data_IF_437552357954
#
_entry.id   IF_437552357954
#
_cell.length_a   1.000
_cell.length_b   1.000
_cell.length_c   1.000
_cell.angle_alpha   90.00
_cell.angle_beta   90.00
_cell.angle_gamma   90.00
#
_symmetry.space_group_name_H-M   'P 1'
#
loop_
_entity.id
_entity.type
_entity.pdbx_description
1 polymer ?
#
# COMPACT_ATOMS: atom_id res chain seq x y z
N UNK A 1 -23.57 30.92 -96.66
CA UNK A 1 -24.66 30.93 -95.88
C UNK A 1 -25.39 30.61 -94.55
N UNK A 2 -24.98 29.04 -94.27
CA UNK A 2 -24.96 28.52 -92.93
C UNK A 2 -24.40 28.52 -91.80
N UNK A 3 -23.14 28.96 -92.35
CA UNK A 3 -21.95 28.87 -90.83
C UNK A 3 -22.62 30.50 -90.23
N UNK A 4 -22.77 31.52 -90.73
CA UNK A 4 -22.99 32.76 -90.32
C UNK A 4 -24.94 32.59 -89.83
N UNK A 5 -25.36 31.55 -89.71
CA UNK A 5 -26.79 31.41 -89.22
C UNK A 5 -26.38 30.81 -88.02
N UNK A 6 -25.37 29.74 -88.06
CA UNK A 6 -24.81 28.92 -86.64
C UNK A 6 -23.94 29.46 -85.19
N UNK A 7 -23.18 30.20 -86.27
CA UNK A 7 -22.55 31.86 -84.93
C UNK A 7 -23.43 32.55 -84.58
N UNK A 8 -24.72 32.81 -85.34
CA UNK A 8 -26.00 34.05 -84.18
C UNK A 8 -26.38 33.06 -83.56
N UNK A 9 -26.22 31.93 -83.96
CA UNK A 9 -27.37 30.80 -82.66
C UNK A 9 -26.27 30.79 -81.47
N UNK A 10 -25.18 30.16 -82.01
CA UNK A 10 -24.42 30.29 -80.57
C UNK A 10 -23.87 31.52 -79.68
N UNK A 11 -24.11 32.85 -80.87
CA UNK A 11 -23.80 34.11 -79.55
C UNK A 11 -25.49 33.78 -78.80
N UNK A 12 -26.81 33.88 -79.69
CA UNK A 12 -27.57 34.18 -79.08
C UNK A 12 -27.79 32.93 -77.56
N UNK A 13 -27.79 31.53 -78.02
CA UNK A 13 -27.46 30.91 -76.75
C UNK A 13 -26.54 31.26 -75.17
N UNK A 14 -25.63 32.08 -75.67
CA UNK A 14 -24.42 32.50 -74.63
C UNK A 14 -24.94 34.21 -73.89
N UNK A 15 -25.72 34.63 -74.09
CA UNK A 15 -26.46 35.41 -74.31
C UNK A 15 -27.73 34.87 -72.85
N UNK A 16 -28.48 34.00 -73.13
CA UNK A 16 -29.41 33.76 -72.57
C UNK A 16 -29.25 32.42 -71.26
N UNK A 17 -27.73 32.57 -71.24
CA UNK A 17 -27.09 31.54 -70.20
C UNK A 17 -26.52 32.42 -69.14
N UNK A 18 -25.79 33.98 -69.33
CA UNK A 18 -25.52 34.74 -68.80
C UNK A 18 -27.17 35.50 -68.25
N UNK A 19 -28.04 35.09 -68.33
CA UNK A 19 -29.62 35.41 -67.76
C UNK A 19 -29.83 34.75 -66.04
N UNK A 20 -29.31 33.40 -66.76
CA UNK A 20 -29.42 32.78 -65.23
C UNK A 20 -28.57 32.42 -64.11
N UNK A 21 -27.50 33.50 -64.32
CA UNK A 21 -26.80 33.67 -63.44
C UNK A 21 -26.79 35.32 -62.54
N UNK A 22 -28.05 35.79 -62.51
CA UNK A 22 -28.45 37.09 -62.17
C UNK A 22 -29.52 36.67 -60.98
N UNK A 23 -29.87 35.48 -60.57
CA UNK A 23 -30.37 34.73 -59.06
C UNK A 23 -29.27 35.44 -57.90
N UNK A 24 -29.34 36.56 -57.51
CA UNK A 24 -28.46 37.23 -56.38
C UNK A 24 -29.64 37.53 -55.27
N UNK A 25 -30.08 36.35 -54.36
CA UNK A 25 -31.10 36.92 -53.65
C UNK A 25 -30.31 37.08 -52.30
N UNK A 26 -30.99 38.86 -52.24
CA UNK A 26 -30.69 39.53 -50.70
C UNK A 26 -31.18 38.66 -49.62
N UNK A 27 -29.82 38.30 -49.13
CA UNK A 27 -29.91 38.15 -47.49
C UNK A 27 -28.86 38.94 -46.77
N UNK A 28 -29.41 39.62 -46.29
CA UNK A 28 -29.27 40.75 -45.54
C UNK A 28 -27.97 40.39 -44.28
N UNK A 29 -26.56 40.84 -44.98
CA UNK A 29 -25.36 41.03 -43.88
C UNK A 29 -25.66 42.06 -42.84
N UNK A 30 -25.91 41.70 -41.67
CA UNK A 30 -24.84 42.78 -41.21
C UNK A 30 -23.52 42.38 -40.65
N UNK A 31 -22.88 43.02 -40.93
CA UNK A 31 -21.44 43.51 -41.09
C UNK A 31 -21.13 42.99 -39.35
N UNK A 32 -20.85 41.91 -39.10
CA UNK A 32 -19.63 41.51 -38.49
C UNK A 32 -19.03 39.84 -38.49
N UNK A 33 -17.39 39.95 -39.07
CA UNK A 33 -17.36 38.85 -38.80
C UNK A 33 -17.06 38.61 -37.71
N UNK A 34 -17.85 37.05 -37.28
CA UNK A 34 -17.96 36.16 -36.33
C UNK A 34 -16.90 36.58 -35.39
N UNK A 35 -16.98 37.16 -34.25
CA UNK A 35 -15.81 37.70 -33.75
C UNK A 35 -15.16 36.47 -33.09
N UNK A 36 -14.04 36.02 -33.66
CA UNK A 36 -13.26 35.06 -32.94
C UNK A 36 -12.87 34.04 -32.52
N UNK A 37 -13.32 35.18 -31.22
CA UNK A 37 -13.22 34.84 -28.94
C UNK A 37 -14.80 34.03 -29.17
N UNK A 38 -15.76 34.08 -30.23
CA UNK A 38 -16.71 33.99 -29.84
C UNK A 38 -17.30 32.71 -30.29
N UNK A 39 -16.31 32.57 -31.73
CA UNK A 39 -16.58 30.57 -32.24
C UNK A 39 -15.20 30.06 -31.52
N UNK A 40 -13.79 30.65 -31.20
CA UNK A 40 -13.32 29.94 -30.20
C UNK A 40 -14.01 29.41 -28.63
N UNK A 41 -14.64 30.24 -28.20
CA UNK A 41 -15.44 30.00 -27.03
C UNK A 41 -16.13 28.74 -27.11
N UNK A 42 -17.12 28.52 -28.62
CA UNK A 42 -17.83 27.98 -28.71
C UNK A 42 -17.36 26.57 -29.35
N UNK A 43 -16.47 26.69 -29.56
CA UNK A 43 -15.31 25.51 -29.90
C UNK A 43 -14.86 25.10 -28.74
N UNK A 44 -14.33 25.68 -27.81
CA UNK A 44 -13.82 25.21 -26.43
C UNK A 44 -15.29 24.26 -25.57
N UNK A 45 -16.28 24.92 -25.73
CA UNK A 45 -17.34 24.90 -24.77
C UNK A 45 -18.14 23.12 -25.86
N UNK A 46 -18.28 23.28 -26.96
CA UNK A 46 -18.21 21.62 -27.87
C UNK A 46 -16.96 20.74 -27.44
N UNK A 47 -15.93 20.94 -27.12
CA UNK A 47 -14.51 20.63 -26.95
C UNK A 47 -15.01 19.98 -24.88
N UNK A 48 -15.48 20.52 -24.05
CA UNK A 48 -15.54 20.25 -23.01
C UNK A 48 -17.09 19.79 -22.50
N UNK A 49 -18.45 19.38 -23.71
CA UNK A 49 -19.25 19.03 -23.55
C UNK A 49 -18.73 17.42 -23.52
N UNK A 50 -19.66 16.78 -22.92
CA UNK A 50 -19.85 15.28 -23.01
C UNK A 50 -19.65 14.56 -24.22
N UNK A 51 -20.26 15.34 -25.12
CA UNK A 51 -20.00 14.94 -26.55
C UNK A 51 -18.94 14.90 -27.01
N UNK A 52 -18.39 16.02 -27.15
CA UNK A 52 -16.29 15.90 -27.14
C UNK A 52 -16.03 15.20 -26.78
N UNK A 53 -15.74 15.07 -25.57
CA UNK A 53 -14.89 14.30 -24.54
C UNK A 53 -15.59 12.69 -24.77
N UNK A 54 -16.84 12.17 -25.48
CA UNK A 54 -16.71 10.97 -25.69
C UNK A 54 -16.49 11.15 -27.41
N UNK A 55 -16.62 11.79 -28.28
CA UNK A 55 -16.05 12.02 -29.75
C UNK A 55 -13.97 11.68 -29.74
N UNK A 56 -13.71 12.41 -28.75
CA UNK A 56 -12.38 12.66 -28.53
C UNK A 56 -11.74 10.96 -28.07
N UNK A 57 -12.74 10.02 -27.10
CA UNK A 57 -12.31 9.11 -26.54
C UNK A 57 -12.70 7.84 -27.76
N UNK A 58 -14.00 8.05 -28.59
CA UNK A 58 -14.04 7.24 -29.77
C UNK A 58 -12.85 7.48 -30.93
N UNK A 59 -12.53 8.35 -31.14
CA UNK A 59 -11.33 8.79 -31.90
C UNK A 59 -9.72 8.24 -31.70
N UNK A 60 -9.44 8.32 -30.36
CA UNK A 60 -8.48 7.75 -29.49
C UNK A 60 -8.54 6.22 -29.47
N UNK A 61 -9.62 5.50 -29.19
CA UNK A 61 -9.83 4.16 -29.20
C UNK A 61 -9.80 3.66 -30.43
N UNK A 62 -9.51 4.29 -31.60
CA UNK A 62 -9.17 4.11 -33.42
C UNK A 62 -10.33 3.37 -33.75
N UNK A 63 -11.80 2.82 -33.03
CA UNK A 63 -13.14 2.41 -33.36
C UNK A 63 -13.55 3.01 -34.75
N UNK A 64 -13.20 4.10 -34.94
CA UNK A 64 -13.64 4.98 -36.81
C UNK A 64 -12.57 4.74 -37.18
N UNK A 65 -12.72 3.83 -38.17
CA UNK A 65 -12.62 4.75 -39.93
C UNK A 65 -10.81 5.18 -40.41
N UNK A 66 -10.10 4.63 -40.40
CA UNK A 66 -8.83 4.80 -41.05
C UNK A 66 -7.98 6.00 -40.35
N UNK A 67 -7.89 6.32 -39.42
CA UNK A 67 -6.49 6.90 -38.49
C UNK A 67 -5.71 6.44 -38.42
N UNK A 68 -4.34 5.90 -38.48
CA UNK A 68 -2.99 5.44 -38.66
C UNK A 68 -2.89 5.48 -37.24
N UNK A 69 -2.02 4.63 -36.85
CA UNK A 69 -0.55 3.93 -36.54
C UNK A 69 -0.20 5.26 -35.75
N UNK A 70 -0.61 6.03 -35.48
CA UNK A 70 0.42 7.40 -34.96
C UNK A 70 -0.16 7.80 -33.84
N UNK A 71 -1.50 7.32 -33.01
CA UNK A 71 -1.55 7.42 -31.51
C UNK A 71 -0.88 6.09 -30.83
N UNK A 72 -0.23 5.38 -31.19
CA UNK A 72 0.41 4.19 -31.19
C UNK A 72 1.98 4.77 -30.44
N UNK A 73 1.88 5.31 -28.72
CA UNK A 73 2.62 6.15 -28.61
C UNK A 73 3.96 4.93 -28.47
N UNK A 74 4.86 5.14 -28.98
CA UNK A 74 6.24 4.36 -28.62
C UNK A 74 6.93 4.10 -27.62
N UNK A 75 6.97 3.51 -26.75
CA UNK A 75 7.71 2.89 -25.76
C UNK A 75 8.45 3.32 -24.85
N UNK A 76 9.49 4.81 -25.59
CA UNK A 76 10.23 5.48 -24.86
C UNK A 76 9.15 6.97 -24.42
N UNK A 77 8.15 7.33 -25.27
CA UNK A 77 7.17 8.45 -25.27
C UNK A 77 6.20 8.16 -23.95
N UNK A 78 5.83 7.02 -24.22
CA UNK A 78 4.99 6.39 -23.36
C UNK A 78 5.44 6.06 -21.83
N UNK A 79 7.17 5.95 -21.55
CA UNK A 79 7.95 5.91 -20.65
C UNK A 79 7.80 7.40 -19.65
N UNK A 80 8.26 8.11 -21.11
CA UNK A 80 8.35 9.83 -20.89
C UNK A 80 7.06 10.56 -19.93
N UNK A 81 5.97 9.65 -20.74
CA UNK A 81 4.62 10.43 -19.88
C UNK A 81 4.57 9.65 -18.73
N UNK A 82 4.83 8.58 -18.38
CA UNK A 82 4.03 8.07 -17.00
C UNK A 82 5.74 8.59 -15.97
N UNK A 83 7.01 8.94 -16.75
CA UNK A 83 7.68 9.86 -15.60
C UNK A 83 7.60 11.13 -15.39
N UNK A 84 7.20 12.09 -16.15
CA UNK A 84 6.76 13.30 -16.20
C UNK A 84 5.04 13.50 -16.13
N UNK A 85 4.20 12.87 -16.15
CA UNK A 85 3.04 13.16 -16.20
C UNK A 85 2.28 11.98 -15.10
N UNK A 86 2.77 10.88 -15.00
CA UNK A 86 2.20 9.82 -14.02
C UNK A 86 2.63 10.15 -12.48
N UNK A 87 4.11 9.60 -12.47
CA UNK A 87 4.66 10.50 -11.66
C UNK A 87 5.13 11.81 -11.32
N UNK A 88 4.81 13.06 -11.48
CA UNK A 88 4.59 14.09 -11.03
C UNK A 88 4.30 14.42 -9.19
N UNK A 89 5.13 15.10 -9.01
CA UNK A 89 4.92 15.46 -7.20
C UNK A 89 3.22 15.27 -7.04
N UNK A 90 2.89 16.17 -8.12
CA UNK A 90 1.17 16.85 -7.69
C UNK A 90 0.19 15.34 -8.05
N UNK A 91 1.11 14.04 -9.03
CA UNK A 91 -0.13 13.49 -9.05
C UNK A 91 0.21 11.90 -8.34
N UNK A 92 1.87 11.98 -7.84
CA UNK A 92 1.61 10.88 -6.61
C UNK A 92 0.67 11.20 -5.91
N UNK A 93 0.15 12.46 -5.28
CA UNK A 93 -0.54 12.42 -4.51
C UNK A 93 -2.45 11.80 -4.77
N UNK A 94 -2.23 11.99 -6.05
CA UNK A 94 -3.98 11.51 -6.35
C UNK A 94 -3.50 9.96 -6.27
N UNK A 95 -2.44 9.29 -6.63
CA UNK A 95 -1.75 8.22 -6.54
C UNK A 95 -2.32 7.17 -5.00
N UNK A 96 -1.61 8.12 -3.80
CA UNK A 96 -1.97 8.06 -2.82
C UNK A 96 -3.43 7.71 -2.38
N UNK A 97 -4.31 8.86 -3.31
CA UNK A 97 -5.54 9.05 -2.93
C UNK A 97 -6.09 7.66 -3.35
N UNK A 98 -6.00 7.38 -5.04
CA UNK A 98 -6.12 5.99 -5.44
C UNK A 98 -5.96 4.68 -4.79
N UNK A 99 -4.97 4.26 -3.91
CA UNK A 99 -4.45 3.59 -3.23
C UNK A 99 -5.02 3.33 -1.74
N UNK A 100 -6.04 4.51 -1.51
CA UNK A 100 -6.67 4.23 -0.27
C UNK A 100 -8.58 3.38 -1.51
N UNK A 101 -7.89 3.28 -2.48
CA UNK A 101 -9.68 2.37 -3.04
C UNK A 101 -9.18 1.17 -2.96
N UNK A 102 -10.25 0.12 -2.29
CA UNK A 102 -10.11 -0.93 -1.97
C UNK A 102 -10.06 -1.62 -3.35
N UNK A 103 -10.40 -1.50 -4.49
CA UNK A 103 -10.80 -2.08 -5.43
C UNK A 103 -9.18 -2.14 -6.40
N UNK A 104 -9.03 -0.74 -6.38
CA UNK A 104 -7.33 -0.72 -7.05
C UNK A 104 -6.22 -1.30 -6.06
N UNK A 105 -6.45 -1.33 -4.76
CA UNK A 105 -5.72 -1.79 -3.96
C UNK A 105 -5.67 -3.10 -3.71
N UNK A 106 -6.77 -4.00 -4.10
CA UNK A 106 -6.66 -5.50 -4.12
C UNK A 106 -6.59 -5.91 -5.48
N UNK A 107 -6.24 -5.14 -6.81
CA UNK A 107 -6.03 -5.44 -8.03
C UNK A 107 -4.21 -5.38 -8.23
N UNK A 108 -3.43 -4.01 -7.55
CA UNK A 108 -2.59 -3.95 -7.45
C UNK A 108 -1.85 -5.06 -6.45
N UNK A 109 -2.25 -5.10 -5.19
CA UNK A 109 -1.68 -6.39 -4.28
C UNK A 109 -1.71 -7.61 -4.91
N UNK A 110 -3.03 -8.12 -5.82
CA UNK A 110 -3.30 -8.92 -6.47
C UNK A 110 -1.58 -9.04 -7.58
N UNK A 111 -1.47 -8.21 -8.31
CA UNK A 111 -0.20 -7.89 -9.02
C UNK A 111 0.87 -8.18 -8.73
N UNK A 112 1.13 -7.59 -7.36
CA UNK A 112 2.66 -7.36 -6.85
C UNK A 112 2.84 -8.80 -6.15
N UNK A 113 1.61 -9.54 -5.90
CA UNK A 113 1.90 -10.67 -5.03
C UNK A 113 2.75 -11.58 -4.84
N UNK A 114 3.65 -11.34 -5.92
CA UNK A 114 4.79 -12.81 -6.19
C UNK A 114 6.06 -12.20 -6.07
N UNK A 115 6.38 -10.85 -6.62
CA UNK A 115 7.30 -9.74 -6.81
C UNK A 115 7.71 -9.84 -5.06
N UNK A 116 6.69 -9.17 -4.34
CA UNK A 116 6.61 -8.75 -2.58
C UNK A 116 6.75 -9.81 -2.15
N UNK A 117 6.28 -11.19 -1.83
CA UNK A 117 6.56 -12.60 -1.46
C UNK A 117 8.23 -12.81 -2.06
N UNK A 118 8.79 -12.64 -2.97
CA UNK A 118 10.33 -12.46 -3.42
C UNK A 118 10.87 -11.63 -2.44
N UNK A 119 10.63 -10.24 -2.41
CA UNK A 119 10.91 -9.25 -1.35
C UNK A 119 11.11 -9.79 0.06
N UNK A 120 9.94 -10.24 0.17
CA UNK A 120 9.84 -10.61 1.89
C UNK A 120 10.74 -11.42 2.03
N UNK A 121 10.87 -12.86 1.58
CA UNK A 121 11.91 -13.89 1.97
C UNK A 121 13.55 -13.34 1.40
N UNK A 122 13.33 -12.53 0.43
CA UNK A 122 15.27 -11.86 0.80
C UNK A 122 15.14 -10.81 1.88
N UNK A 123 14.30 -10.13 2.62
CA UNK A 123 14.40 -9.04 3.29
C UNK A 123 14.72 -9.82 4.70
N UNK A 124 13.90 -11.20 5.17
CA UNK A 124 14.41 -12.24 6.29
C UNK A 124 15.58 -13.03 5.98
N UNK A 125 16.27 -12.91 4.89
CA UNK A 125 17.96 -13.25 4.40
C UNK A 125 18.81 -12.18 4.92
N UNK A 126 18.47 -10.91 5.13
CA UNK A 126 18.89 -10.04 5.43
C UNK A 126 19.16 -9.60 6.98
N UNK A 127 20.69 -9.56 7.54
CA UNK A 127 21.23 -9.40 8.46
C UNK A 127 20.35 -7.37 9.42
N UNK A 128 20.17 -7.21 8.99
CA UNK A 128 19.36 -5.76 9.00
C UNK A 128 17.83 -5.93 9.56
N UNK A 129 17.53 -6.58 8.44
CA UNK A 129 16.22 -7.41 9.05
C UNK A 129 16.11 -7.99 10.01
N UNK A 130 16.61 -9.05 9.71
CA UNK A 130 16.75 -10.24 10.90
C UNK A 130 17.04 -9.48 12.30
N UNK A 131 17.79 -8.50 12.45
CA UNK A 131 18.13 -7.88 13.73
C UNK A 131 16.78 -6.85 14.55
N UNK A 132 16.26 -6.10 13.12
CA UNK A 132 14.74 -5.66 13.59
C UNK A 132 13.76 -6.48 14.28
N UNK A 133 13.47 -7.90 13.40
CA UNK A 133 12.55 -8.90 13.90
C UNK A 133 13.26 -9.47 15.30
N UNK A 134 14.67 -9.63 15.75
CA UNK A 134 14.88 -9.95 17.38
C UNK A 134 14.39 -9.18 18.09
N UNK A 135 14.74 -7.62 17.93
CA UNK A 135 14.34 -6.33 18.84
C UNK A 135 12.61 -6.79 18.98
N UNK A 136 12.06 -7.07 18.20
CA UNK A 136 10.52 -7.24 17.54
C UNK A 136 10.26 -8.24 18.66
N UNK A 137 10.74 -9.48 18.70
CA UNK A 137 10.55 -10.40 19.91
C UNK A 137 11.12 -10.44 21.53
N UNK A 138 12.07 -9.30 21.55
CA UNK A 138 12.37 -8.80 22.66
C UNK A 138 11.35 -8.12 23.18
N UNK A 139 10.10 -7.47 22.41
CA UNK A 139 9.17 -7.02 23.00
C UNK A 139 8.36 -8.30 24.48
N UNK A 140 7.52 -6.98 25.19
CA UNK A 140 7.28 -7.65 26.62
C UNK A 140 5.95 -8.56 26.60
N UNK A 141 4.78 -8.44 25.47
CA UNK A 141 4.14 -9.29 24.50
C UNK A 141 4.27 -10.52 23.82
N UNK A 142 5.96 -10.49 23.33
CA UNK A 142 5.91 -11.93 22.86
C UNK A 142 6.73 -12.46 23.84
N UNK A 143 7.31 -12.14 25.15
CA UNK A 143 7.72 -12.61 26.19
C UNK A 143 6.61 -13.45 26.95
N UNK A 144 5.40 -12.50 27.10
CA UNK A 144 4.15 -12.96 27.62
C UNK A 144 3.90 -14.41 26.86
N UNK A 145 3.92 -14.04 25.69
CA UNK A 145 3.23 -15.33 24.86
C UNK A 145 4.25 -16.80 25.04
N UNK A 146 5.67 -16.39 24.75
CA UNK A 146 6.54 -17.10 25.40
C UNK A 146 6.24 -17.87 26.75
N UNK A 147 5.91 -16.77 28.01
CA UNK A 147 6.20 -17.69 29.26
C UNK A 147 4.48 -18.29 29.00
N UNK A 148 3.84 -18.32 28.79
CA UNK A 148 2.44 -19.26 28.47
C UNK A 148 2.53 -20.20 27.66
N UNK A 149 3.59 -20.75 26.82
CA UNK A 149 4.21 -21.60 26.10
C UNK A 149 4.82 -22.28 27.44
N UNK A 150 5.99 -21.83 27.95
CA UNK A 150 6.59 -22.35 29.02
C UNK A 150 5.41 -23.11 30.01
N UNK A 151 4.62 -22.14 29.90
CA UNK A 151 3.70 -22.90 31.65
C UNK A 151 2.55 -23.78 30.80
N UNK A 152 2.75 -24.37 29.73
CA UNK A 152 1.91 -25.05 28.75
C UNK A 152 2.07 -26.24 29.36
N UNK A 153 1.12 -27.04 29.59
CA UNK A 153 1.19 -28.77 29.59
C UNK A 153 1.88 -29.52 28.85
N UNK A 154 2.19 -30.01 27.54
CA UNK A 154 3.10 -29.95 26.90
C UNK A 154 4.81 -29.61 27.10
N UNK A 155 4.95 -28.18 27.81
CA UNK A 155 6.30 -27.82 27.99
C UNK A 155 6.55 -28.73 29.16
N UNK A 156 5.69 -28.53 30.69
CA UNK A 156 5.88 -29.01 31.52
C UNK A 156 6.20 -30.43 31.82
N UNK A 157 5.69 -31.19 30.31
CA UNK A 157 5.42 -32.99 30.62
C UNK A 157 7.54 -33.06 30.28
N UNK A 158 7.57 -32.49 28.93
CA UNK A 158 8.99 -32.94 28.19
C UNK A 158 10.10 -32.04 29.44
N UNK A 159 9.73 -31.15 30.61
CA UNK A 159 10.49 -30.53 31.42
C UNK A 159 10.70 -31.41 32.57
N UNK A 160 9.45 -32.26 32.84
CA UNK A 160 9.58 -33.47 33.61
C UNK A 160 10.46 -34.52 33.57
N UNK A 161 10.77 -34.79 32.28
CA UNK A 161 11.38 -35.92 31.15
C UNK A 161 13.10 -35.38 31.37
N UNK A 162 13.29 -33.75 30.99
CA UNK A 162 14.47 -33.11 31.58
C UNK A 162 15.18 -33.50 32.81
N UNK A 163 14.35 -33.14 33.75
CA UNK A 163 14.57 -33.63 35.34
C UNK A 163 14.44 -34.68 35.50
N UNK A 164 13.95 -35.79 35.34
CA UNK A 164 13.94 -37.04 35.29
C UNK A 164 15.41 -37.48 35.17
N UNK A 165 15.70 -37.37 33.65
CA UNK A 165 16.89 -37.84 33.00
C UNK A 165 18.18 -37.49 33.63
N UNK A 166 17.87 -35.53 34.16
CA UNK A 166 19.08 -34.65 34.54
C UNK A 166 19.43 -35.97 36.37
N UNK A 167 18.07 -36.19 36.98
CA UNK A 167 18.59 -37.26 38.67
C UNK A 167 18.81 -38.08 38.29
N UNK A 168 18.90 -38.64 37.03
CA UNK A 168 19.37 -40.39 36.94
C UNK A 168 21.13 -40.36 36.41
N UNK A 169 21.41 -38.71 36.26
CA UNK A 169 22.63 -38.06 35.50
C UNK A 169 23.89 -38.74 37.27
N UNK A 170 24.78 -39.19 37.02
CA UNK A 170 25.69 -40.20 38.15
C UNK A 170 26.14 -38.66 38.86
N UNK A 171 26.08 -37.59 37.90
CA UNK A 171 26.96 -36.35 38.70
C UNK A 171 25.96 -35.80 39.55
N UNK A 172 24.64 -35.59 38.71
CA UNK A 172 23.40 -35.61 39.94
C UNK A 172 23.50 -35.80 41.03
N UNK A 173 23.45 -37.26 40.68
CA UNK A 173 23.07 -38.56 42.32
C UNK A 173 24.59 -38.46 43.03
N UNK A 174 25.63 -38.13 42.80
CA UNK A 174 26.87 -37.72 43.70
C UNK A 174 25.92 -36.35 44.68
N UNK A 175 26.01 -34.97 43.60
CA UNK A 175 25.83 -34.10 44.08
C UNK A 175 24.25 -34.23 45.26
N UNK A 176 23.39 -35.12 45.04
CA UNK A 176 22.44 -35.25 46.00
C UNK A 176 22.58 -35.97 46.90
N UNK A 177 23.54 -36.75 47.08
CA UNK A 177 24.33 -37.99 47.94
C UNK A 177 25.08 -37.06 49.08
N UNK A 178 26.13 -36.22 48.28
CA UNK A 178 26.62 -34.89 49.17
C UNK A 178 25.77 -33.97 50.07
N UNK A 179 24.85 -33.95 49.31
CA UNK A 179 23.63 -32.59 50.17
C UNK A 179 22.79 -33.51 50.95
N UNK A 180 22.46 -34.86 50.97
CA UNK A 180 21.74 -35.62 51.98
C UNK A 180 22.55 -35.83 53.23
N UNK A 181 23.84 -36.42 52.70
CA UNK A 181 24.86 -36.24 54.15
C UNK A 181 24.99 -35.38 54.82
N UNK A 182 25.74 -33.74 53.69
CA UNK A 182 25.18 -32.51 54.45
C UNK A 182 24.23 -32.36 55.48
N UNK A 183 23.21 -32.72 55.22
CA UNK A 183 21.97 -32.48 56.08
C UNK A 183 21.62 -33.20 56.44
N UNK A 184 21.96 -34.51 56.95
CA UNK A 184 22.01 -35.84 58.01
C UNK A 184 23.04 -34.88 59.18
N UNK A 185 24.38 -34.80 58.42
CA UNK A 185 25.40 -33.93 59.46
C UNK A 185 24.83 -32.66 60.56
N UNK A 186 23.99 -32.00 59.63
CA UNK A 186 23.74 -30.56 60.12
C UNK A 186 22.40 -30.95 61.21
N UNK A 187 21.72 -32.36 60.73
CA UNK A 187 20.70 -32.69 61.92
C UNK A 187 20.77 -33.32 63.32
N UNK A 188 22.05 -33.77 62.92
CA UNK A 188 22.94 -35.14 63.93
C UNK A 188 23.80 -33.84 64.70
N UNK A 189 23.89 -32.53 64.44
CA UNK A 189 24.96 -31.62 65.17
C UNK A 189 23.93 -31.55 66.45
N UNK A 190 24.22 -31.49 67.53
CA UNK A 190 23.38 -31.01 68.72
C UNK A 190 23.19 -29.56 68.47
N UNK A 191 21.69 -29.34 68.37
CA UNK A 191 21.15 -27.38 68.58
C UNK A 191 21.79 -27.55 70.06
N UNK A 192 23.02 -26.52 70.16
CA UNK A 192 23.17 -25.91 71.01
C UNK A 192 21.66 -25.17 72.16
N UNK A 193 21.16 -25.87 72.54
CA UNK A 193 20.61 -25.37 73.28
C UNK A 193 21.24 -24.75 74.61
N UNK A 194 21.30 -23.50 74.11
CA UNK A 194 21.72 -22.60 75.68
C UNK A 194 20.60 -22.50 76.52
N UNK A 195 20.68 -23.49 77.59
CA UNK A 195 19.70 -23.65 78.80
C UNK A 195 20.40 -22.06 79.35
N UNK A 196 19.32 -20.74 80.07
CA UNK A 196 19.14 -20.89 81.30
C UNK A 196 20.34 -20.07 81.52
N UNK A 197 19.71 -18.66 82.13
CA UNK A 197 20.70 -17.98 82.95
C UNK A 197 19.29 -17.51 83.53
N UNK A 198 19.02 -17.63 84.89
CA UNK A 198 17.78 -16.93 85.36
C UNK A 198 18.18 -16.63 86.39
N UNK A 199 18.04 -15.28 87.05
CA UNK A 199 18.17 -15.02 88.36
C UNK A 199 17.95 -12.91 88.15
N UNK A 200 16.68 -13.05 88.67
CA UNK A 200 15.85 -12.10 89.78
C UNK A 200 16.30 -10.40 89.41
N UNK A 201 14.83 -9.77 89.28
CA UNK A 201 14.97 -8.53 89.29
C UNK A 201 13.55 -7.46 89.03
N UNK A 202 12.38 -7.78 88.76
CA UNK A 202 11.42 -6.79 89.01
C UNK A 202 11.83 -5.70 90.02
N UNK A 203 11.33 -4.05 89.13
CA UNK A 203 9.81 -4.11 89.51
C UNK A 203 9.15 -3.77 88.05
N UNK A 204 7.84 -3.69 88.17
CA UNK A 204 6.41 -2.99 87.78
C UNK A 204 7.09 -1.44 86.85
N UNK A 205 6.69 -0.96 85.86
CA UNK A 205 5.67 0.15 86.14
C UNK A 205 4.78 -0.28 84.70
N UNK A 206 3.93 0.32 84.57
CA UNK A 206 2.22 0.40 83.85
C UNK A 206 2.95 1.93 82.92
N UNK A 207 2.04 1.42 81.56
CA UNK A 207 1.15 2.33 81.11
C UNK A 207 0.66 1.66 79.38
N UNK A 208 -0.41 1.81 78.80
CA UNK A 208 -1.58 2.45 78.24
C UNK A 208 -0.57 2.36 76.81
N UNK A 209 -1.03 2.25 75.23
CA UNK A 209 -2.66 2.25 75.03
C UNK A 209 -2.31 2.39 73.89
N UNK A 210 -3.59 2.05 73.26
CA UNK A 210 -3.95 2.42 72.07
C UNK A 210 -3.32 2.58 70.61
N UNK A 211 -3.39 2.05 69.66
CA UNK A 211 -4.03 2.84 68.46
C UNK A 211 -3.97 1.96 67.31
#
# INVERSE_FOLDING_TARGET
>A
MMKKKILSQIFLLMLLISLFFSGCNAVKSPSSSPNYKEMKQMVIDILQTDEGKKAIKEAASGTSVGGNKKLALGDEEVKKIIQNEFLSNDNIMKLKEMYNDPTFTSQLGKALKKENEGLMKDLMKDPEYRKMLLETMNDPEYQKMILELLKSNTYRKQMMMVIKESLESPLFQEDLLKLMKKANEEALKPKKEGQKDQGEGGPKDKQEGSK
#
